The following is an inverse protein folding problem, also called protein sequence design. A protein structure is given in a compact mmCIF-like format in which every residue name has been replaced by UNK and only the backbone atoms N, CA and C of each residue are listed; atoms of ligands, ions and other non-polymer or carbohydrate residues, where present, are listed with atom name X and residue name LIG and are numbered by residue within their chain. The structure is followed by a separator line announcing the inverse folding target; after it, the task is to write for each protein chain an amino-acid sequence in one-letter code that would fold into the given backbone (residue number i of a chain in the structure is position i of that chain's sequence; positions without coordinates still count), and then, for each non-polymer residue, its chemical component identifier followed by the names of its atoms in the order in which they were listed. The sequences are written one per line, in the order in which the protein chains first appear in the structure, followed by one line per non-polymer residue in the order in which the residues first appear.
data_IF_700623972852
#
_entry.id   IF_700623972852
#
_cell.length_a   1.000
_cell.length_b   1.000
_cell.length_c   1.000
_cell.angle_alpha   90.00
_cell.angle_beta   90.00
_cell.angle_gamma   90.00
#
_symmetry.space_group_name_H-M   'P 1'
#
loop_
_entity.id
_entity.type
_entity.pdbx_description
1 polymer ?
#
# COMPACT_ATOMS: atom_id res chain seq x y z
N UNK A 1 10.56 -11.49 20.79
CA UNK A 1 9.90 -11.18 20.21
C UNK A 1 8.22 -11.18 20.70
N UNK A 2 8.47 -12.39 21.48
CA UNK A 2 6.91 -12.54 22.19
C UNK A 2 5.93 -11.50 23.15
N UNK A 3 7.12 -10.95 24.00
CA UNK A 3 6.98 -10.00 24.90
C UNK A 3 6.72 -9.09 24.15
N UNK A 4 6.64 -8.15 23.50
CA UNK A 4 6.23 -7.24 22.56
C UNK A 4 5.05 -7.55 22.09
N UNK A 5 4.58 -8.49 21.64
CA UNK A 5 3.53 -8.89 20.47
C UNK A 5 2.16 -8.83 21.96
N UNK A 6 2.68 -9.32 23.01
CA UNK A 6 1.92 -10.04 24.19
C UNK A 6 1.59 -8.30 24.91
N UNK A 7 2.69 -7.40 25.09
CA UNK A 7 2.34 -6.10 25.38
C UNK A 7 1.37 -5.17 24.34
N UNK A 8 1.84 -5.49 22.95
CA UNK A 8 0.66 -4.47 21.99
C UNK A 8 -0.68 -5.25 22.49
N UNK A 9 -0.99 -6.65 22.46
CA UNK A 9 -1.96 -6.99 22.39
C UNK A 9 -2.98 -6.84 23.68
N UNK A 10 -2.26 -6.64 24.57
CA UNK A 10 -2.72 -5.93 26.00
C UNK A 10 -3.37 -4.85 26.11
N UNK A 11 -2.27 -3.52 25.20
CA UNK A 11 -3.24 -2.17 24.76
C UNK A 11 -4.19 -2.63 23.30
N UNK A 12 -4.46 -3.19 22.81
CA UNK A 12 -5.79 -3.73 22.17
C UNK A 12 -5.55 -2.93 20.76
N UNK A 13 -6.32 -2.60 20.60
CA UNK A 13 -6.62 -1.07 19.48
C UNK A 13 -5.39 0.05 19.68
N UNK A 14 -4.64 0.33 20.86
CA UNK A 14 -3.78 1.54 21.19
C UNK A 14 -2.56 0.99 20.80
N UNK A 15 -2.33 -0.49 21.21
CA UNK A 15 -0.64 -0.62 20.61
C UNK A 15 -1.04 -1.00 19.41
N UNK A 16 -1.74 -1.32 18.72
CA UNK A 16 -2.26 -1.58 16.98
C UNK A 16 -1.75 -0.52 15.90
N UNK A 17 -2.68 0.76 16.61
CA UNK A 17 -2.37 1.84 16.35
C UNK A 17 -0.80 2.42 16.02
N UNK A 18 -0.27 2.52 17.48
CA UNK A 18 1.31 3.17 17.26
C UNK A 18 2.12 2.33 16.56
N UNK A 19 2.27 0.85 16.42
CA UNK A 19 2.71 -0.05 15.44
C UNK A 19 2.77 0.35 13.89
N UNK A 20 1.56 0.66 13.55
CA UNK A 20 1.54 1.00 12.10
C UNK A 20 1.60 2.47 12.04
N UNK A 21 2.03 3.49 12.77
CA UNK A 21 2.38 4.52 12.95
C UNK A 21 4.08 4.24 12.56
N UNK A 22 4.50 3.62 13.14
CA UNK A 22 5.96 3.42 13.72
C UNK A 22 6.46 2.65 11.94
N UNK A 23 5.48 1.35 11.68
CA UNK A 23 5.48 1.06 10.25
C UNK A 23 5.37 1.30 9.28
N UNK A 24 4.28 2.34 9.28
CA UNK A 24 4.19 3.31 7.65
C UNK A 24 5.01 4.82 7.79
N UNK A 25 5.78 4.76 9.09
CA UNK A 25 6.59 5.86 8.51
C UNK A 25 8.18 5.59 8.51
N UNK A 26 8.34 4.08 8.57
CA UNK A 26 9.57 3.67 7.99
C UNK A 26 9.44 4.00 6.39
N UNK A 27 10.69 4.26 5.72
CA UNK A 27 10.84 4.47 4.07
C UNK A 27 10.94 3.10 3.91
N UNK A 28 11.16 2.14 4.55
CA UNK A 28 11.47 0.68 4.34
C UNK A 28 11.07 -0.32 3.76
N UNK A 29 11.17 -1.23 3.29
CA UNK A 29 9.95 -2.28 2.86
C UNK A 29 9.47 -2.85 4.16
N UNK A 30 8.81 -2.22 4.93
CA UNK A 30 7.95 -3.17 5.89
C UNK A 30 6.51 -4.18 5.45
N UNK A 31 6.47 -5.05 5.84
CA UNK A 31 5.70 -5.92 5.72
C UNK A 31 4.19 -4.97 5.80
N UNK A 32 3.30 -5.65 4.17
CA UNK A 32 2.17 -5.33 4.32
C UNK A 32 1.53 -5.11 5.38
N UNK A 33 0.97 -3.91 5.87
CA UNK A 33 0.46 -3.53 6.95
C UNK A 33 -1.50 -4.30 7.16
N UNK A 34 -1.99 -4.80 6.41
CA UNK A 34 -3.06 -5.26 6.22
C UNK A 34 -2.23 -6.79 6.86
N UNK A 35 -1.38 -7.44 6.80
CA UNK A 35 -1.19 -8.98 7.46
C UNK A 35 -1.12 -8.16 8.78
N UNK A 36 -0.84 -7.36 9.18
CA UNK A 36 -0.35 -6.77 10.60
C UNK A 36 -1.97 -6.93 11.62
N UNK A 37 -2.58 -6.41 10.50
CA UNK A 37 -4.17 -5.78 11.27
C UNK A 37 -4.96 -7.35 11.05
N UNK A 38 -4.88 -8.04 10.13
CA UNK A 38 -5.24 -9.32 10.10
C UNK A 38 -4.70 -10.60 11.01
N UNK A 39 -3.80 -10.41 11.40
CA UNK A 39 -2.85 -11.31 12.54
C UNK A 39 -3.64 -11.07 13.93
N UNK A 40 -3.86 -9.65 13.88
CA UNK A 40 -4.05 -8.94 15.57
C UNK A 40 -5.83 -9.94 15.06
N UNK A 41 -6.23 -9.60 14.04
CA UNK A 41 -7.86 -10.56 14.33
C UNK A 41 -7.55 -11.54 14.18
N UNK A 42 -7.24 -12.45 13.67
CA UNK A 42 -6.74 -14.02 14.06
C UNK A 42 -6.36 -14.12 15.17
N UNK A 43 -5.59 -13.68 16.12
CA UNK A 43 -5.32 -14.10 17.50
C UNK A 43 -6.37 -13.38 18.60
N UNK A 44 -7.32 -12.38 18.08
CA UNK A 44 -8.41 -11.79 19.01
C UNK A 44 -9.25 -11.39 18.29
N UNK A 45 -10.32 -12.57 18.15
CA UNK A 45 -11.61 -12.40 17.81
C UNK A 45 -12.63 -11.54 18.25
N UNK A 46 -12.54 -10.97 19.10
CA UNK A 46 -13.17 -9.83 20.08
C UNK A 46 -13.15 -8.68 19.68
N UNK A 47 -11.77 -8.19 18.46
CA UNK A 47 -11.45 -7.28 17.76
C UNK A 47 -12.85 -6.57 16.87
N UNK A 48 -13.41 -5.89 16.69
CA UNK A 48 -14.40 -5.34 15.28
C UNK A 48 -13.72 -5.16 14.51
N UNK A 49 -13.67 -6.16 13.27
CA UNK A 49 -12.84 -5.43 11.99
C UNK A 49 -12.95 -4.25 11.19
N UNK A 50 -13.93 -3.16 11.39
CA UNK A 50 -14.33 -2.14 11.24
C UNK A 50 -13.09 -1.02 12.19
N UNK A 51 -13.91 -1.11 13.35
CA UNK A 51 -12.73 -0.50 14.12
C UNK A 51 -11.30 -0.60 14.02
N UNK A 52 -10.89 -1.75 13.70
CA UNK A 52 -9.50 -2.13 13.94
C UNK A 52 -8.80 -1.87 11.92
N UNK A 53 -9.94 -1.81 11.37
CA UNK A 53 -9.50 -0.47 10.18
C UNK A 53 -9.57 0.47 10.09
N UNK A 54 -10.86 1.49 11.02
CA UNK A 54 -10.32 2.61 11.24
C UNK A 54 -8.60 3.16 12.52
N UNK A 55 -8.30 2.42 12.96
CA UNK A 55 -7.43 2.55 14.07
C UNK A 55 -6.05 2.59 13.14
N UNK A 56 -6.15 1.13 12.01
CA UNK A 56 -5.41 1.13 10.88
C UNK A 56 -4.83 2.06 10.03
N UNK A 57 -6.38 2.67 9.54
CA UNK A 57 -6.21 3.50 8.21
C UNK A 57 -5.37 5.02 8.78
N UNK A 58 -5.64 5.58 10.67
CA UNK A 58 -5.52 6.35 10.72
C UNK A 58 -3.88 6.37 11.02
N UNK A 59 -3.25 5.68 11.86
CA UNK A 59 -1.93 4.86 12.12
C UNK A 59 -0.93 4.80 11.08
N UNK A 60 -1.75 4.70 10.01
CA UNK A 60 -1.06 4.51 8.70
C UNK A 60 -0.99 6.22 8.29
N UNK A 61 -2.09 6.72 7.71
CA UNK A 61 -2.45 7.79 7.50
C UNK A 61 -1.17 9.12 8.49
N UNK A 62 -0.87 8.71 9.81
CA UNK A 62 -0.25 9.96 10.59
C UNK A 62 1.42 9.09 10.35
N UNK A 63 1.71 7.62 9.74
CA UNK A 63 2.67 7.58 9.60
C UNK A 63 3.56 7.46 8.40
N UNK A 64 2.37 7.81 7.29
CA UNK A 64 2.89 8.57 6.02
C UNK A 64 2.69 10.18 6.10
N UNK A 65 2.57 10.48 7.47
CA UNK A 65 2.88 12.51 7.03
C UNK A 65 3.96 12.26 7.66
N UNK A 66 4.53 11.08 9.10
CA UNK A 66 6.22 11.68 8.84
C UNK A 66 7.01 11.21 7.88
N UNK A 67 6.71 9.80 7.05
CA UNK A 67 7.75 9.80 5.74
C UNK A 67 7.93 11.05 4.82
N UNK A 68 6.75 11.29 4.54
CA UNK A 68 6.16 12.79 4.05
C UNK A 68 7.41 13.39 4.31
N UNK A 69 7.14 13.75 5.11
CA UNK A 69 7.90 14.95 5.91
C UNK A 69 9.79 14.79 6.14
N UNK A 70 9.96 13.70 6.55
CA UNK A 70 11.36 13.06 6.45
C UNK A 70 11.74 13.55 5.19
N UNK A 71 10.93 12.25 4.22
CA UNK A 71 11.68 12.84 2.69
C UNK A 71 11.95 14.26 1.95
N UNK A 72 10.94 15.09 2.29
CA UNK A 72 10.84 15.98 2.06
C UNK A 72 12.86 16.93 2.49
N UNK A 73 13.46 16.42 3.25
CA UNK A 73 14.18 16.78 4.20
C UNK A 73 15.51 16.47 3.11
N UNK A 74 15.31 15.71 2.27
CA UNK A 74 16.13 14.95 1.29
C UNK A 74 15.85 15.57 -0.35
N UNK A 75 14.83 16.46 -0.70
CA UNK A 75 14.99 17.34 -1.56
C UNK A 75 15.97 18.10 -2.27
N UNK A 76 16.79 18.52 -0.78
CA UNK A 76 18.25 19.18 -0.94
C UNK A 76 19.28 18.08 -1.77
N UNK A 77 19.40 17.15 -2.00
CA UNK A 77 20.01 15.98 -2.66
C UNK A 77 19.90 15.23 -3.74
N UNK A 78 18.71 16.00 -3.72
CA UNK A 78 18.14 15.91 -5.58
C UNK A 78 18.64 16.31 -6.38
N UNK A 79 18.98 15.77 -8.34
CA UNK A 79 19.58 16.82 -8.70
C UNK A 79 18.67 17.75 -9.40
N UNK A 80 19.04 18.63 -10.49
CA UNK A 80 18.23 19.64 -10.47
C UNK A 80 17.10 19.28 -11.99
N UNK A 81 17.85 18.22 -12.55
CA UNK A 81 16.87 17.26 -13.72
C UNK A 81 15.51 16.77 -12.91
N UNK A 82 15.94 16.16 -12.16
CA UNK A 82 15.02 15.64 -11.33
C UNK A 82 13.76 16.01 -10.68
N UNK A 83 14.50 17.25 -9.94
CA UNK A 83 13.67 18.25 -9.38
C UNK A 83 12.72 18.71 -9.94
N UNK A 84 12.77 19.30 -11.24
CA UNK A 84 12.27 19.86 -12.63
C UNK A 84 11.38 18.69 -12.72
N UNK A 85 11.75 17.56 -12.86
CA UNK A 85 10.85 16.11 -13.35
C UNK A 85 9.18 16.17 -11.97
N UNK A 86 10.04 16.16 -10.77
CA UNK A 86 9.21 16.11 -9.69
C UNK A 86 7.81 17.32 -9.65
N UNK A 87 8.92 18.57 -9.89
CA UNK A 87 7.58 19.52 -10.42
C UNK A 87 7.13 19.89 -10.93
N UNK A 88 6.74 19.27 -12.00
CA UNK A 88 6.13 19.50 -13.20
C UNK A 88 5.26 18.05 -13.11
N UNK A 89 5.12 17.00 -12.35
CA UNK A 89 3.80 16.36 -11.90
C UNK A 89 3.27 16.82 -10.68
N UNK A 90 3.88 18.00 -9.79
CA UNK A 90 3.63 18.09 -8.74
C UNK A 90 2.17 19.49 -9.31
N UNK A 91 3.02 20.04 -9.99
CA UNK A 91 2.37 21.29 -11.24
C UNK A 91 0.98 20.35 -12.22
N UNK A 92 1.07 19.65 -12.59
CA UNK A 92 0.13 18.58 -13.30
C UNK A 92 -0.94 17.99 -12.35
N UNK A 93 -0.36 17.75 -10.56
CA UNK A 93 -1.68 17.37 -9.35
C UNK A 93 -2.58 18.73 -9.15
N UNK A 94 -1.52 19.30 -9.47
CA UNK A 94 -2.33 20.56 -8.47
C UNK A 94 -3.46 21.39 -9.80
N UNK A 95 -2.97 21.15 -10.95
CA UNK A 95 -4.26 21.66 -11.52
C UNK A 95 -5.31 20.82 -12.24
N UNK A 96 -5.46 19.42 -11.38
CA UNK A 96 -6.63 18.86 -10.96
C UNK A 96 -7.29 19.21 -9.69
N UNK A 97 -8.94 19.13 -9.88
CA UNK A 97 -9.45 19.65 -8.32
C UNK A 97 -9.50 18.08 -7.25
N UNK A 98 -8.98 17.53 -8.06
CA UNK A 98 -9.02 16.38 -7.09
C UNK A 98 -8.03 15.44 -7.52
N UNK A 99 -6.47 16.01 -7.38
CA UNK A 99 -5.42 15.06 -8.29
C UNK A 99 -4.91 14.59 -7.34
N UNK A 100 -4.42 14.74 -5.98
CA UNK A 100 -4.00 14.43 -5.11
C UNK A 100 -4.83 13.14 -4.22
N UNK A 101 -6.16 13.67 -4.11
CA UNK A 101 -7.14 12.68 -3.42
C UNK A 101 -6.98 11.74 -4.27
N UNK A 102 -7.23 11.52 -5.63
CA UNK A 102 -7.68 10.52 -6.34
C UNK A 102 -6.42 9.63 -6.51
N UNK A 103 -5.11 9.84 -6.68
CA UNK A 103 -3.79 9.85 -6.46
C UNK A 103 -3.85 8.62 -5.40
N UNK A 104 -3.47 9.40 -4.35
CA UNK A 104 -3.61 8.45 -3.04
C UNK A 104 -4.64 7.89 -2.72
N UNK A 105 -5.52 7.66 -3.16
CA UNK A 105 -7.11 7.20 -2.70
C UNK A 105 -6.94 5.60 -3.66
N UNK A 106 -6.18 5.51 -4.97
CA UNK A 106 -6.15 4.71 -5.91
C UNK A 106 -5.11 3.83 -5.26
N UNK A 107 -3.73 4.47 -4.48
CA UNK A 107 -2.75 3.73 -4.61
C UNK A 107 -2.71 2.96 -3.30
N UNK A 108 -3.67 3.28 -2.24
CA UNK A 108 -4.24 2.98 -1.13
C UNK A 108 -5.15 1.59 -1.07
N UNK A 109 -5.97 1.98 -2.19
CA UNK A 109 -7.44 1.14 -2.52
C UNK A 109 -6.23 -0.27 -3.35
N UNK A 110 -5.52 -0.32 -3.67
CA UNK A 110 -4.81 -0.81 -4.67
C UNK A 110 -3.00 -1.33 -3.54
N UNK A 111 -2.49 -2.81 -4.09
CA UNK A 111 -1.52 -2.38 -4.06
C UNK A 111 0.05 -2.59 -4.32
N UNK A 112 -0.67 -1.20 -5.12
CA UNK A 112 0.12 -0.27 -5.36
C UNK A 112 1.36 0.31 -4.43
N UNK A 113 2.43 0.83 -4.55
CA UNK A 113 3.65 1.24 -3.57
C UNK A 113 3.68 2.14 -2.93
N UNK A 114 2.27 2.76 -2.35
CA UNK A 114 1.88 3.98 -1.61
C UNK A 114 3.01 4.41 -0.69
N UNK A 115 4.35 4.01 -0.39
CA UNK A 115 5.64 4.68 -0.07
C UNK A 115 6.48 5.37 -0.89
N UNK A 116 6.21 4.41 -1.75
CA UNK A 116 7.51 5.52 -2.69
C UNK A 116 5.98 6.95 -3.45
N UNK A 117 4.51 6.85 -3.34
CA UNK A 117 4.13 7.78 -3.56
C UNK A 117 4.02 9.19 -2.62
N UNK A 118 4.16 8.66 -1.20
CA UNK A 118 4.42 9.78 -0.23
C UNK A 118 5.80 10.11 0.15
N UNK A 119 6.85 9.34 -0.74
CA UNK A 119 7.94 10.11 -0.44
C UNK A 119 8.17 11.08 -1.85
N UNK A 120 7.49 10.40 -2.62
CA UNK A 120 7.69 11.57 -4.07
C UNK A 120 6.90 13.11 -3.57
N UNK A 121 6.08 13.05 -2.38
CA UNK A 121 4.91 14.06 -2.33
C UNK A 121 5.88 14.87 -1.15
N UNK A 122 6.67 13.90 -0.57
CA UNK A 122 8.05 14.59 -0.12
C UNK A 122 8.88 15.35 -0.75
N UNK A 123 9.53 14.54 -1.64
CA UNK A 123 10.32 15.55 -2.46
C UNK A 123 9.64 17.05 -3.34
N UNK A 124 8.62 16.57 -3.81
CA UNK A 124 7.44 17.31 -4.26
C UNK A 124 6.90 18.96 -3.59
N UNK A 125 7.17 18.33 -1.98
CA UNK A 125 6.79 19.67 -1.03
C UNK A 125 5.75 19.50 -1.27
N UNK A 126 4.47 18.38 -1.29
CA UNK A 126 2.93 19.00 -1.79
C UNK A 126 2.39 19.43 -0.64
N UNK A 127 1.40 20.04 -0.90
CA UNK A 127 0.66 20.73 0.47
C UNK A 127 -0.88 20.39 0.52
N UNK A 128 -1.12 19.67 -0.70
CA UNK A 128 -2.60 18.89 -0.16
C UNK A 128 -2.97 18.50 1.02
N UNK A 129 -3.75 19.03 1.32
CA UNK A 129 -4.55 17.42 2.59
C UNK A 129 -5.60 16.74 2.12
N UNK A 130 -6.27 16.91 0.88
CA UNK A 130 -6.16 15.50 -0.18
C UNK A 130 -5.84 14.48 -0.12
N UNK A 131 -4.43 14.29 -0.10
CA UNK A 131 -3.71 13.58 -0.13
C UNK A 131 -3.67 12.68 1.17
N UNK A 132 -3.55 12.78 2.31
CA UNK A 132 -4.13 12.31 3.51
C UNK A 132 -5.43 11.78 3.45
N UNK A 133 -6.53 12.79 3.41
CA UNK A 133 -8.21 12.03 3.10
C UNK A 133 -8.28 11.28 1.81
N UNK A 134 -7.52 11.07 1.04
CA UNK A 134 -7.43 9.99 -0.42
C UNK A 134 -7.24 8.34 0.48
N UNK A 135 -5.71 8.74 0.71
CA UNK A 135 -4.89 7.48 1.30
C UNK A 135 -6.03 6.98 2.77
N UNK A 136 -6.30 7.65 3.31
CA UNK A 136 -7.27 7.30 4.67
C UNK A 136 -8.46 6.79 3.92
N UNK A 137 -9.42 7.05 3.25
CA UNK A 137 -10.49 6.34 2.72
C UNK A 137 -9.98 5.50 2.00
N UNK A 138 -8.78 5.51 0.83
CA UNK A 138 -8.58 4.11 0.36
C UNK A 138 -7.74 2.92 1.14
N UNK A 139 -7.37 3.42 2.18
CA UNK A 139 -6.62 2.31 3.53
C UNK A 139 -8.07 1.82 4.07
N UNK A 140 -9.03 2.69 4.84
CA UNK A 140 -10.22 2.31 5.23
C UNK A 140 -10.70 1.41 4.79
N UNK A 141 -11.00 1.29 3.39
CA UNK A 141 -11.79 -0.12 2.54
C UNK A 141 -11.07 -1.00 2.08
N UNK A 142 -9.41 -0.95 2.08
CA UNK A 142 -8.51 -1.77 1.32
C UNK A 142 -9.00 -2.84 2.78
N UNK A 143 -7.97 -2.44 4.02
CA UNK A 143 -7.81 -2.80 5.24
C UNK A 143 -9.49 -3.61 5.68
N UNK A 144 -10.52 -2.72 5.78
CA UNK A 144 -11.58 -3.50 5.76
C UNK A 144 -11.70 -5.13 5.32
N UNK A 145 -11.62 -4.81 3.88
CA UNK A 145 -11.98 -5.75 2.99
C UNK A 145 -10.66 -6.73 3.60
N UNK A 146 -9.71 -6.65 3.52
CA UNK A 146 -8.61 -7.66 3.61
C UNK A 146 -8.70 -7.88 5.14
N UNK A 147 -9.26 -7.41 6.29
CA UNK A 147 -9.45 -8.02 7.32
C UNK A 147 -10.64 -9.03 7.28
N UNK A 148 -11.58 -8.72 6.88
CA UNK A 148 -12.96 -9.56 6.10
C UNK A 148 -12.59 -10.74 5.54
N UNK A 149 -11.75 -10.77 4.47
CA UNK A 149 -11.43 -11.97 4.07
C UNK A 149 -10.11 -12.25 4.84
N UNK A 150 -9.51 -12.32 5.76
CA UNK A 150 -8.28 -12.64 6.30
C UNK A 150 -7.88 -14.18 6.17
N UNK A 151 -9.10 -14.83 7.03
CA UNK A 151 -9.24 -16.50 6.75
C UNK A 151 -8.43 -16.68 5.94
N UNK A 152 -9.26 -16.58 4.61
CA UNK A 152 -8.65 -17.03 3.30
C UNK A 152 -7.25 -16.86 2.48
N UNK A 153 -7.24 -15.59 3.23
CA UNK A 153 -5.94 -14.86 2.44
C UNK A 153 -4.98 -15.29 3.46
N UNK A 154 -5.04 -15.16 4.64
CA UNK A 154 -3.63 -15.05 5.71
C UNK A 154 -2.98 -16.37 5.86
N UNK A 155 -3.39 -17.73 5.56
CA UNK A 155 -2.91 -18.75 5.69
C UNK A 155 -2.46 -19.50 4.77
N UNK A 156 -2.65 -19.01 2.93
CA UNK A 156 -1.49 -19.21 1.99
C UNK A 156 -0.64 -17.90 1.99
N UNK A 157 -1.10 -17.43 2.50
CA UNK A 157 -0.09 -15.65 2.53
C UNK A 157 1.35 -16.08 3.60
N UNK A 158 0.64 -16.79 4.74
CA UNK A 158 1.57 -16.83 5.91
C UNK A 158 2.61 -18.24 5.27
N UNK A 159 1.82 -18.93 4.87
CA UNK A 159 2.61 -20.10 4.64
C UNK A 159 3.75 -19.81 2.83
N UNK A 160 3.19 -18.94 2.55
CA UNK A 160 4.50 -18.54 1.38
C UNK A 160 5.52 -17.64 2.33
N UNK A 161 5.43 -17.09 3.92
CA UNK A 161 6.17 -16.30 3.92
C UNK A 161 7.34 -17.14 5.08
N UNK A 162 6.55 -18.21 6.18
CA UNK A 162 7.39 -18.90 6.39
C UNK A 162 8.31 -20.07 5.96
N UNK A 163 8.07 -20.65 4.47
CA UNK A 163 8.66 -21.67 4.41
C UNK A 163 9.82 -21.33 3.79
N UNK A 164 11.20 -20.95 3.75
CA UNK A 164 12.44 -20.75 3.49
C UNK A 164 12.50 -20.82 1.96
N UNK A 165 12.88 -20.04 0.87
CA UNK A 165 13.13 -20.50 -0.30
C UNK A 165 12.07 -20.22 -1.16
N UNK A 166 11.25 -21.45 -0.64
CA UNK A 166 9.69 -21.83 -1.56
C UNK A 166 9.05 -21.15 -2.00
N UNK A 167 8.62 -20.09 -0.53
CA UNK A 167 7.52 -19.02 -0.73
C UNK A 167 8.00 -17.95 -1.29
N UNK A 168 9.19 -17.53 -1.56
CA UNK A 168 9.81 -16.33 -2.58
C UNK A 168 10.01 -16.97 -3.96
N UNK A 169 10.19 -18.44 -4.29
CA UNK A 169 10.36 -18.49 -5.30
C UNK A 169 8.75 -18.56 -5.74
N UNK A 170 7.58 -19.18 -5.04
CA UNK A 170 6.33 -19.04 -5.06
C UNK A 170 5.74 -17.31 -5.51
N UNK A 171 6.25 -16.85 -5.10
CA UNK A 171 5.99 -15.11 -4.89
C UNK A 171 6.76 -14.45 -6.27
N UNK A 172 7.77 -15.08 -6.37
CA UNK A 172 8.22 -14.95 -8.22
C UNK A 172 7.35 -15.06 -9.19
N UNK A 173 7.17 -15.96 -9.14
CA UNK A 173 6.54 -17.17 -10.03
C UNK A 173 5.15 -16.65 -10.15
N UNK A 174 4.24 -16.26 -9.16
CA UNK A 174 2.92 -15.38 -9.18
C UNK A 174 3.15 -14.10 -9.79
N UNK A 175 4.07 -13.24 -9.28
CA UNK A 175 4.66 -11.95 -9.91
C UNK A 175 4.58 -11.66 -11.21
N UNK A 176 5.30 -12.59 -11.66
CA UNK A 176 5.61 -12.61 -13.01
C UNK A 176 4.65 -13.16 -13.60
N UNK A 177 3.90 -14.12 -13.29
CA UNK A 177 2.56 -14.76 -13.68
C UNK A 177 1.76 -13.19 -13.92
N UNK A 178 1.78 -12.78 -12.76
CA UNK A 178 0.45 -11.74 -13.19
C UNK A 178 0.64 -10.61 -13.70
N UNK A 179 2.45 -10.34 -13.97
CA UNK A 179 2.92 -9.52 -14.79
C UNK A 179 2.10 -9.52 -16.18
N UNK A 180 2.83 -10.78 -16.86
CA UNK A 180 2.12 -12.02 -17.71
C UNK A 180 0.85 -11.68 -18.29
N UNK A 181 -0.18 -11.92 -17.31
CA UNK A 181 -1.35 -11.95 -17.41
C UNK A 181 -1.70 -10.70 -17.63
N UNK A 182 -1.09 -9.69 -17.09
CA UNK A 182 -1.58 -8.53 -16.90
C UNK A 182 -1.05 -7.87 -18.81
N UNK A 183 -0.54 -8.50 -18.96
CA UNK A 183 0.23 -7.69 -20.44
C UNK A 183 -0.73 -8.35 -21.25
N UNK A 184 -1.03 -10.05 -21.03
CA UNK A 184 -1.95 -10.56 -22.29
C UNK A 184 -3.39 -9.61 -21.97
N UNK A 185 -3.50 -8.71 -21.23
CA UNK A 185 -5.11 -8.58 -21.16
C UNK A 185 -4.88 -7.08 -22.26
N UNK A 186 -6.17 -6.99 -23.39
CA UNK A 186 -5.79 -6.17 -24.19
C UNK A 186 -6.55 -4.67 -23.59
N UNK A 187 -6.28 -4.13 -22.96
CA UNK A 187 -6.55 -2.94 -22.10
C UNK A 187 -7.60 -1.89 -23.19
N UNK A 188 -6.89 -1.88 -24.48
CA UNK A 188 -7.86 -0.85 -25.17
C UNK A 188 -9.37 -1.33 -25.18
N UNK A 189 -9.78 -3.02 -25.40
CA UNK A 189 -11.41 -3.82 -25.73
C UNK A 189 -11.86 -3.41 -24.15
N UNK A 190 -10.66 -3.77 -22.99
CA UNK A 190 -11.58 -3.92 -21.76
C UNK A 190 -11.76 -2.60 -21.03
N UNK A 191 -11.69 -1.78 -21.68
CA UNK A 191 -11.58 -0.44 -20.79
C UNK A 191 -12.47 0.68 -22.07
N UNK A 192 -12.26 0.42 -23.49
CA UNK A 192 -13.66 0.82 -24.31
C UNK A 192 -14.80 0.08 -24.51
N UNK A 193 -14.55 -1.02 -24.48
CA UNK A 193 -15.76 -1.82 -25.21
C UNK A 193 -16.61 -2.88 -23.80
N UNK A 194 -15.64 -2.61 -22.94
CA UNK A 194 -16.15 -3.75 -21.49
C UNK A 194 -16.10 -4.71 -21.31
N UNK A 195 -15.28 -5.22 -23.03
CA UNK A 195 -15.51 -7.02 -22.95
C UNK A 195 -13.75 -7.48 -22.71
N UNK A 196 -13.52 -8.54 -22.32
CA UNK A 196 -12.07 -8.84 -21.71
C UNK A 196 -11.50 -9.85 -23.03
N UNK A 197 -10.51 -9.38 -23.50
CA UNK A 197 -9.68 -9.93 -24.71
C UNK A 197 -8.65 -10.29 -24.78
N UNK A 198 -7.69 -11.24 -24.60
CA UNK A 198 -6.94 -11.91 -24.19
C UNK A 198 -6.05 -11.17 -25.55
N UNK A 199 -4.49 -10.78 -25.48
CA UNK A 199 -3.79 -11.31 -26.65
C UNK A 199 -2.32 -11.16 -26.19
N UNK A 200 -1.86 -12.82 -27.09
CA UNK A 200 -0.85 -13.20 -26.92
C UNK A 200 0.48 -12.69 -26.82
N UNK A 201 1.32 -12.76 -25.72
CA UNK A 201 2.72 -12.12 -25.49
C UNK A 201 3.69 -12.51 -26.82
N UNK A 202 4.27 -11.91 -27.04
CA UNK A 202 5.62 -12.47 -28.49
C UNK A 202 6.23 -13.37 -27.73
N UNK A 203 6.50 -13.16 -26.90
CA UNK A 203 7.23 -14.46 -26.43
C UNK A 203 7.34 -15.81 -26.55
N UNK A 204 5.74 -16.12 -27.04
CA UNK A 204 5.42 -17.51 -27.46
C UNK A 204 5.88 -17.77 -29.14
N UNK A 205 6.64 -17.05 -29.49
CA UNK A 205 6.84 -16.85 -30.98
C UNK A 205 8.51 -17.77 -31.32
N UNK A 206 9.02 -17.98 -30.75
CA UNK A 206 10.51 -18.49 -31.02
C UNK A 206 10.16 -20.60 -30.76
#
# INVERSE_FOLDING_TARGET
MADIIETIIEYSYIGIFFLLIAVNAAPILMPPTWIILSSFFALDASLDPLLLALVGATGATIGRFFLKRISGFFRRFVGKEQESNLDAIGNFLNKKKFGYTLTSFLFAATPLPSNMLFVAYGMMRAKSIGLYIGFWCGRLVSYYIMITISEAVLTPFLQLFEDRIIGIIAADIVGIGSVIFFTCINWQVLLFERKLKFVRPRLWRI
#
